data_IF_345837365059
#
_entry.id   IF_345837365059
#
_cell.length_a   1.000
_cell.length_b   1.000
_cell.length_c   1.000
_cell.angle_alpha   90.00
_cell.angle_beta   90.00
_cell.angle_gamma   90.00
#
_symmetry.space_group_name_H-M   'P 1'
#
loop_
_entity.id
_entity.type
_entity.pdbx_description
1 polymer ?
#
# COMPACT_ATOMS: atom_id res chain seq x y z
N UNK A 1 -12.41 -1.73 -12.74
CA UNK A 1 -11.18 -1.75 -13.48
C UNK A 1 -10.68 -3.09 -12.61
N UNK A 2 -9.92 -4.06 -13.06
CA UNK A 2 -9.59 -4.80 -12.69
C UNK A 2 -8.26 -4.56 -11.28
N UNK A 3 -8.55 -4.94 -10.08
CA UNK A 3 -7.08 -4.73 -9.45
C UNK A 3 -6.29 -5.35 -9.78
N UNK A 4 -6.04 -6.24 -10.14
CA UNK A 4 -4.62 -6.88 -10.51
C UNK A 4 -3.57 -5.60 -11.48
N UNK A 5 -4.81 -5.16 -12.71
CA UNK A 5 -3.89 -4.25 -13.30
C UNK A 5 -3.47 -3.02 -12.63
N UNK A 6 -4.08 -2.56 -11.67
CA UNK A 6 -4.04 -1.11 -11.10
C UNK A 6 -2.44 -1.65 -10.26
N UNK A 7 -2.41 -2.62 -9.83
CA UNK A 7 -0.87 -2.73 -9.14
C UNK A 7 0.14 -3.14 -9.93
N UNK A 8 -0.16 -3.52 -11.39
CA UNK A 8 0.80 -3.60 -12.34
C UNK A 8 1.35 -2.23 -12.76
N UNK A 9 0.35 -1.24 -13.15
CA UNK A 9 0.30 0.07 -13.21
C UNK A 9 1.17 0.66 -12.61
N UNK A 10 1.14 0.42 -11.48
CA UNK A 10 1.68 1.33 -10.20
C UNK A 10 3.02 0.30 -9.88
N UNK A 11 3.71 -0.91 -10.46
CA UNK A 11 4.25 -0.84 -10.14
C UNK A 11 5.76 -0.62 -11.42
N UNK A 12 5.39 -0.01 -12.28
CA UNK A 12 6.33 0.56 -13.20
C UNK A 12 7.31 1.46 -12.53
N UNK A 13 6.81 2.31 -11.33
CA UNK A 13 7.39 3.30 -10.68
C UNK A 13 8.08 2.92 -9.61
N UNK A 14 7.72 2.16 -8.45
CA UNK A 14 7.95 1.87 -7.21
C UNK A 14 8.39 0.13 -7.16
N UNK A 15 9.46 -0.07 -6.47
CA UNK A 15 9.86 -1.12 -6.18
C UNK A 15 9.11 -1.93 -4.78
N UNK A 16 7.97 -1.04 -4.23
CA UNK A 16 6.90 -1.23 -2.86
C UNK A 16 6.30 -1.95 -3.82
N UNK A 17 5.32 -1.45 -4.82
CA UNK A 17 4.07 -1.62 -5.91
C UNK A 17 4.49 -2.91 -7.04
N UNK A 18 5.39 -3.30 -6.75
CA UNK A 18 6.39 -4.16 -7.81
C UNK A 18 6.30 -5.28 -6.42
N UNK A 19 6.35 -5.55 -5.13
CA UNK A 19 6.33 -6.48 -4.46
C UNK A 19 4.95 -6.63 -4.23
N UNK A 20 3.65 -5.75 -3.44
CA UNK A 20 2.53 -6.00 -3.65
C UNK A 20 1.63 -6.41 -5.01
N UNK A 21 2.46 -6.26 -6.18
CA UNK A 21 1.61 -6.62 -7.22
C UNK A 21 2.27 -8.43 -7.41
N UNK A 22 3.53 -8.79 -7.44
CA UNK A 22 3.91 -10.09 -6.77
C UNK A 22 3.40 -11.15 -6.13
N UNK A 23 3.37 -10.28 -4.70
CA UNK A 23 2.47 -11.12 -3.56
C UNK A 23 1.41 -11.15 -4.58
N UNK A 24 0.50 -10.58 -4.86
CA UNK A 24 -0.98 -10.70 -5.08
C UNK A 24 -1.15 -11.62 -6.69
N UNK A 25 -0.23 -11.41 -6.96
CA UNK A 25 -0.20 -12.30 -8.60
C UNK A 25 0.02 -14.21 -8.11
N UNK A 26 1.04 -13.93 -6.84
CA UNK A 26 1.50 -15.85 -6.34
C UNK A 26 0.63 -16.18 -5.72
N UNK A 27 -0.15 -15.03 -4.78
CA UNK A 27 -1.13 -15.98 -4.33
C UNK A 27 -2.45 -16.39 -5.43
N UNK A 28 -2.61 -15.56 -5.96
CA UNK A 28 -3.93 -15.67 -7.20
C UNK A 28 -3.43 -17.49 -7.56
N UNK A 29 -2.15 -17.38 -7.98
CA UNK A 29 -1.63 -19.15 -8.76
C UNK A 29 -1.89 -20.01 -7.37
N UNK A 30 -1.54 -19.75 -6.49
CA UNK A 30 -1.68 -20.84 -5.79
C UNK A 30 -3.34 -21.22 -5.18
N UNK A 31 -4.15 -20.01 -5.33
CA UNK A 31 -5.47 -20.16 -4.90
C UNK A 31 -6.13 -21.27 -6.01
N UNK A 32 -5.47 -20.72 -7.25
CA UNK A 32 -5.69 -21.59 -8.79
C UNK A 32 -5.72 -22.92 -8.45
N UNK A 33 -4.38 -23.32 -8.41
CA UNK A 33 -4.05 -24.44 -7.70
C UNK A 33 -4.72 -25.49 -6.78
N UNK A 34 -5.21 -24.79 -5.82
CA UNK A 34 -6.28 -25.41 -4.30
C UNK A 34 -7.43 -25.74 -5.20
N UNK A 35 -8.07 -24.89 -5.81
CA UNK A 35 -9.71 -24.91 -6.52
C UNK A 35 -9.55 -26.55 -7.39
N UNK A 36 -8.17 -26.43 -8.31
CA UNK A 36 -7.94 -27.56 -9.24
C UNK A 36 -7.82 -28.75 -8.46
N UNK A 37 -7.18 -28.75 -7.38
CA UNK A 37 -6.84 -30.53 -6.41
C UNK A 37 -8.35 -30.50 -5.52
N UNK A 38 -9.07 -29.69 -5.25
CA UNK A 38 -10.68 -29.80 -4.67
C UNK A 38 -11.32 -29.93 -5.77
N UNK A 39 -11.28 -29.80 -6.91
CA UNK A 39 -12.29 -30.88 -7.89
C UNK A 39 -11.98 -31.92 -8.14
N UNK A 40 -10.37 -32.14 -8.46
CA UNK A 40 -10.35 -33.70 -8.50
C UNK A 40 -10.56 -35.08 -7.54
N UNK A 41 -11.42 -34.30 -6.36
CA UNK A 41 -11.67 -34.91 -5.44
C UNK A 41 -13.24 -35.68 -6.01
N UNK A 42 -13.85 -34.48 -6.13
CA UNK A 42 -15.18 -35.11 -6.78
C UNK A 42 -15.43 -35.40 -7.95
N UNK A 43 -14.10 -35.83 -8.45
CA UNK A 43 -14.77 -37.56 -9.78
C UNK A 43 -14.94 -38.22 -8.99
N UNK A 44 -15.61 -39.02 -9.54
CA UNK A 44 -16.27 -40.45 -9.08
C UNK A 44 -15.32 -41.85 -9.03
N UNK A 45 -14.03 -42.10 -8.70
CA UNK A 45 -13.13 -43.45 -8.37
C UNK A 45 -12.64 -43.50 -7.61
N UNK A 46 -13.75 -44.29 -6.56
CA UNK A 46 -13.27 -45.68 -5.75
C UNK A 46 -12.79 -45.09 -4.31
N UNK A 47 -13.77 -45.32 -3.60
CA UNK A 47 -13.52 -45.82 -1.95
C UNK A 47 -12.36 -46.02 -1.24
N UNK A 48 -10.94 -45.01 -1.35
CA UNK A 48 -9.61 -44.92 -0.70
C UNK A 48 -9.60 -43.17 -0.17
N UNK A 49 -10.59 -42.76 0.81
CA UNK A 49 -11.16 -42.09 0.93
C UNK A 49 -10.07 -41.19 2.11
N UNK A 50 -8.58 -42.06 2.43
CA UNK A 50 -7.40 -41.70 3.34
C UNK A 50 -6.13 -40.36 2.33
N UNK A 51 -5.80 -40.81 1.26
CA UNK A 51 -4.89 -39.74 0.73
C UNK A 51 -5.33 -38.29 -0.08
N UNK A 52 -6.16 -38.37 -0.59
CA UNK A 52 -6.57 -37.43 -1.48
C UNK A 52 -7.53 -36.03 -0.57
N UNK A 53 -7.96 -36.07 0.52
CA UNK A 53 -8.25 -35.29 1.76
C UNK A 53 -6.96 -34.20 2.48
N UNK A 54 -6.08 -35.16 2.84
CA UNK A 54 -4.95 -34.84 3.41
C UNK A 54 -4.18 -33.97 2.01
N UNK A 55 -4.01 -34.46 0.73
CA UNK A 55 -3.21 -33.50 -0.09
C UNK A 55 -3.78 -31.82 -0.16
N UNK A 56 -5.46 -31.71 -0.04
CA UNK A 56 -5.77 -30.39 0.08
C UNK A 56 -5.72 -30.27 1.38
N UNK A 57 -5.37 -30.38 2.34
CA UNK A 57 -5.25 -29.99 4.22
C UNK A 57 -3.85 -29.55 3.66
N UNK A 58 -3.08 -30.31 3.22
CA UNK A 58 -1.70 -29.58 3.18
C UNK A 58 -1.46 -28.85 2.45
N UNK A 59 -1.58 -28.46 1.39
CA UNK A 59 -2.56 -27.23 0.29
C UNK A 59 -2.90 -26.38 0.90
N UNK A 60 -4.08 -26.35 1.50
CA UNK A 60 -4.34 -25.05 2.35
C UNK A 60 -3.60 -24.55 3.47
N UNK A 61 -2.54 -25.85 4.37
CA UNK A 61 -1.69 -25.57 5.43
C UNK A 61 -0.50 -24.41 4.21
N UNK A 62 -0.35 -24.96 3.40
CA UNK A 62 1.04 -24.12 2.63
C UNK A 62 0.33 -23.12 1.99
N UNK A 63 -0.51 -22.34 2.06
CA UNK A 63 -1.29 -21.77 1.54
C UNK A 63 -1.23 -20.63 2.47
N UNK A 64 -1.82 -21.08 3.69
CA UNK A 64 -1.67 -20.19 4.97
C UNK A 64 -0.56 -20.00 5.29
N UNK A 65 0.66 -20.67 5.27
CA UNK A 65 1.81 -20.16 5.64
C UNK A 65 2.87 -19.44 4.46
N UNK A 66 2.51 -19.28 3.34
CA UNK A 66 2.86 -18.12 2.14
C UNK A 66 2.24 -16.84 2.44
N UNK A 67 1.12 -16.95 2.87
CA UNK A 67 0.32 -16.02 3.10
C UNK A 67 0.84 -15.28 4.19
N UNK A 68 0.84 -15.82 5.50
CA UNK A 68 1.57 -15.29 6.59
C UNK A 68 2.87 -14.81 6.23
N UNK A 69 3.39 -15.50 5.55
CA UNK A 69 5.08 -14.72 5.83
C UNK A 69 4.81 -13.57 4.31
N UNK A 70 4.37 -13.37 3.55
CA UNK A 70 3.86 -12.42 2.75
C UNK A 70 3.44 -11.41 3.47
N UNK A 71 2.27 -11.20 4.39
CA UNK A 71 1.66 -10.54 5.27
C UNK A 71 3.21 -9.97 6.26
N UNK A 72 4.07 -11.18 6.86
CA UNK A 72 4.82 -10.41 7.66
C UNK A 72 5.76 -9.71 7.07
N UNK A 73 6.10 -9.94 5.98
CA UNK A 73 7.16 -9.33 5.12
C UNK A 73 6.54 -7.52 4.42
N UNK A 74 5.45 -7.71 3.85
CA UNK A 74 4.53 -6.72 3.91
C UNK A 74 4.88 -5.60 4.99
N UNK A 75 4.29 -5.82 6.25
CA UNK A 75 4.70 -5.33 7.99
C UNK A 75 6.00 -4.98 7.93
N UNK A 76 7.35 -5.79 7.46
CA UNK A 76 8.08 -5.47 7.93
C UNK A 76 8.72 -3.99 6.95
N UNK A 77 8.68 -3.95 6.05
CA UNK A 77 8.49 -3.17 4.80
C UNK A 77 7.77 -1.93 5.43
N UNK A 78 6.54 -1.46 5.78
CA UNK A 78 5.99 -1.12 6.35
C UNK A 78 6.37 -0.22 7.42
N UNK A 79 6.83 -0.89 8.24
CA UNK A 79 7.69 -0.13 9.77
C UNK A 79 9.39 0.06 9.21
N UNK A 80 9.86 -0.15 8.74
CA UNK A 80 11.02 0.13 8.32
C UNK A 80 10.69 1.84 7.66
N UNK A 81 10.00 1.83 6.50
CA UNK A 81 8.90 2.84 5.86
C UNK A 81 8.61 3.99 6.81
N UNK A 82 7.85 3.60 8.08
CA UNK A 82 7.39 4.54 9.18
C UNK A 82 8.63 4.87 10.03
N UNK A 83 9.62 4.21 10.46
CA UNK A 83 10.54 4.40 11.35
C UNK A 83 11.26 5.60 10.62
N UNK A 84 11.58 5.42 9.15
CA UNK A 84 12.16 6.38 8.70
C UNK A 84 11.58 7.87 8.57
N UNK A 85 10.62 7.96 8.45
CA UNK A 85 9.59 9.12 8.38
C UNK A 85 9.14 9.59 9.75
N UNK A 86 9.17 8.90 10.88
CA UNK A 86 9.69 9.49 12.23
C UNK A 86 10.85 10.54 12.57
N UNK A 87 11.93 9.55 12.17
CA UNK A 87 13.48 10.31 12.17
C UNK A 87 13.83 11.50 11.52
N UNK A 88 12.91 11.60 10.27
CA UNK A 88 12.93 12.53 9.48
C UNK A 88 12.41 13.61 10.11
N UNK A 89 10.79 13.32 10.62
CA UNK A 89 10.37 14.46 11.27
C UNK A 89 10.81 15.39 12.40
N UNK A 90 11.70 14.33 12.93
CA UNK A 90 12.14 14.41 14.51
C UNK A 90 13.10 15.71 13.93
N UNK A 91 14.00 15.25 12.93
CA UNK A 91 15.13 16.21 11.97
C UNK A 91 14.29 17.50 11.74
N UNK A 92 13.12 17.70 10.83
CA UNK A 92 12.56 18.71 10.61
C UNK A 92 12.45 19.58 11.66
N UNK A 93 11.41 18.91 12.79
CA UNK A 93 11.39 19.53 14.22
C UNK A 93 12.34 20.29 14.84
N UNK A 94 13.59 19.75 14.85
CA UNK A 94 14.61 20.12 15.64
C UNK A 94 15.22 21.74 14.98
N UNK A 95 15.25 21.26 13.64
CA UNK A 95 15.72 22.37 12.22
C UNK A 95 14.92 23.69 12.82
N UNK A 96 13.48 23.51 12.73
CA UNK A 96 12.27 24.20 13.00
C UNK A 96 12.42 24.88 14.42
N UNK A 97 12.96 24.65 15.28
CA UNK A 97 13.06 25.26 16.67
C UNK A 97 14.50 25.84 16.60
N UNK A 98 15.66 25.26 16.03
CA UNK A 98 16.90 26.02 15.95
C UNK A 98 16.64 27.15 15.18
N UNK A 99 16.21 27.63 14.13
CA UNK A 99 15.31 28.60 13.33
C UNK A 99 14.68 29.88 14.32
N UNK A 100 14.16 29.50 15.00
CA UNK A 100 13.31 30.21 15.71
C UNK A 100 13.91 30.21 17.09
N UNK A 101 15.26 29.65 17.58
CA UNK A 101 16.13 30.16 18.77
C UNK A 101 17.17 31.80 18.20
N UNK A 102 16.99 32.02 16.85
CA UNK A 102 17.74 31.98 16.46
C UNK A 102 19.38 31.66 16.15
N UNK A 103 19.36 30.91 16.15
CA UNK A 103 20.52 29.82 15.73
C UNK A 103 21.32 30.07 14.95
N UNK A 104 20.48 30.40 13.52
CA UNK A 104 20.97 30.78 12.26
C UNK A 104 21.04 31.72 11.10
N UNK A 105 22.87 32.27 10.85
CA UNK A 105 22.82 33.35 10.47
C UNK A 105 21.97 33.38 8.78
N UNK A 106 21.43 32.82 8.23
CA UNK A 106 20.63 32.60 7.31
C UNK A 106 18.93 32.32 7.20
N UNK A 107 18.42 33.69 8.43
CA UNK A 107 16.79 33.09 8.91
C UNK A 107 15.69 32.97 7.86
N UNK A 108 15.53 33.51 6.74
CA UNK A 108 14.80 33.67 5.30
C UNK A 108 15.10 32.35 4.98
N UNK A 109 16.47 32.32 4.34
CA UNK A 109 16.93 30.97 3.46
C UNK A 109 16.65 29.91 3.82
N UNK A 110 17.20 29.80 5.17
CA UNK A 110 16.91 28.82 6.45
C UNK A 110 15.53 27.90 6.16
N UNK A 111 14.70 29.34 6.43
CA UNK A 111 13.37 28.97 6.45
C UNK A 111 12.28 28.80 5.42
N UNK A 112 12.82 28.83 4.50
CA UNK A 112 12.27 28.71 2.37
C UNK A 112 12.61 27.19 2.48
N UNK A 113 14.17 26.65 3.04
CA UNK A 113 14.31 25.22 2.95
C UNK A 113 13.91 24.10 3.67
N UNK A 114 13.97 24.95 4.96
CA UNK A 114 12.84 23.90 5.81
C UNK A 114 11.39 24.10 4.88
N UNK A 115 10.93 25.29 4.69
CA UNK A 115 9.45 24.48 3.74
C UNK A 115 9.41 23.86 2.66
N UNK A 116 10.14 23.88 1.91
CA UNK A 116 10.77 23.10 1.36
C UNK A 116 10.63 21.64 1.82
N UNK A 117 11.25 21.66 2.21
CA UNK A 117 11.91 19.84 2.98
C UNK A 117 10.61 19.23 3.69
N UNK A 118 9.75 20.42 4.27
CA UNK A 118 8.40 19.82 4.87
C UNK A 118 7.20 19.54 3.93
N UNK A 119 7.16 20.30 2.89
CA UNK A 119 6.26 19.78 1.33
C UNK A 119 6.80 18.59 1.23
N UNK A 120 8.24 18.20 0.71
CA UNK A 120 8.60 17.31 0.45
C UNK A 120 8.10 16.00 0.87
N UNK A 121 8.21 15.97 2.05
CA UNK A 121 8.17 15.01 3.39
C UNK A 121 6.90 14.67 3.53
N UNK A 122 5.61 15.44 3.22
CA UNK A 122 3.98 15.62 3.08
C UNK A 122 3.65 14.85 2.19
N UNK A 123 4.68 14.76 0.70
CA UNK A 123 4.47 14.07 -0.38
C UNK A 123 4.83 12.78 0.19
N UNK A 124 5.69 12.42 1.06
CA UNK A 124 6.58 11.22 0.98
C UNK A 124 5.93 10.18 1.70
N UNK A 125 4.98 10.95 3.43
CA UNK A 125 4.40 10.75 3.85
C UNK A 125 2.73 10.02 3.56
N UNK A 126 2.22 10.29 2.83
CA UNK A 126 0.90 10.44 1.86
C UNK A 126 1.14 9.08 1.08
N UNK A 127 2.40 9.36 0.13
CA UNK A 127 2.80 7.73 -0.44
C UNK A 127 2.94 6.97 0.54
N UNK A 128 3.47 7.00 1.54
CA UNK A 128 3.67 5.41 2.22
C UNK A 128 1.87 5.43 3.20
N UNK A 129 1.36 6.22 3.09
CA UNK A 129 -0.07 6.03 3.89
C UNK A 129 -0.74 4.95 2.40
N UNK A 130 -0.61 5.79 1.39
CA UNK A 130 -1.81 5.20 0.52
C UNK A 130 -1.01 3.92 -0.16
N UNK A 131 0.16 3.29 0.46
CA UNK A 131 1.07 2.18 -0.18
C UNK A 131 0.38 1.22 0.71
N UNK A 132 -0.02 1.80 2.22
CA UNK A 132 0.01 0.62 3.66
C UNK A 132 -1.39 0.31 2.94
N UNK A 133 -2.53 1.30 2.82
CA UNK A 133 -3.92 1.14 2.85
C UNK A 133 -4.10 0.02 1.44
N UNK A 134 -3.32 0.17 0.28
CA UNK A 134 -3.14 -0.56 -0.44
C UNK A 134 -2.89 -1.96 -0.40
N UNK A 135 -1.34 -2.34 0.38
CA UNK A 135 -0.66 -3.35 1.25
C UNK A 135 -1.80 -4.15 1.90
N UNK A 136 -2.96 -3.62 2.76
CA UNK A 136 -3.79 -4.21 3.54
C UNK A 136 -5.16 -4.50 2.67
N UNK A 137 -5.66 -3.72 1.70
CA UNK A 137 -6.47 -3.87 0.48
C UNK A 137 -6.09 -5.59 -0.29
N UNK A 138 -4.85 -5.73 -0.60
CA UNK A 138 -4.53 -6.59 -1.30
C UNK A 138 -4.60 -7.99 -0.33
N UNK A 139 -4.04 -8.07 0.76
CA UNK A 139 -4.18 -8.91 1.40
C UNK A 139 -5.44 -9.07 1.62
N UNK A 140 -6.33 -8.11 1.91
CA UNK A 140 -7.93 -8.54 2.17
C UNK A 140 -8.78 -9.09 0.58
N UNK A 141 -8.20 -8.66 -0.43
CA UNK A 141 -8.97 -9.07 -1.53
C UNK A 141 -7.94 -11.08 -1.81
N UNK A 142 -7.51 -11.02 -1.32
CA UNK A 142 -6.45 -12.48 -1.29
C UNK A 142 -7.47 -13.11 -0.59
N UNK A 143 -7.49 -13.01 0.57
CA UNK A 143 -8.50 -13.56 1.30
C UNK A 143 -10.44 -13.57 0.73
N UNK A 144 -11.01 -13.02 0.31
CA UNK A 144 -11.96 -12.83 -0.26
C UNK A 144 -11.93 -13.80 -1.33
N UNK A 145 -10.83 -13.98 -1.90
CA UNK A 145 -10.51 -14.57 -3.35
C UNK A 145 -10.66 -15.90 -2.79
N UNK A 146 -9.73 -16.50 -1.48
CA UNK A 146 -9.67 -18.03 -1.90
C UNK A 146 -10.70 -18.35 -1.16
N UNK A 147 -11.25 -17.47 -0.09
CA UNK A 147 -13.11 -18.15 0.56
C UNK A 147 -13.41 -17.96 -1.11
N UNK A 148 -14.04 -17.36 -1.67
CA UNK A 148 -15.03 -17.64 -2.78
C UNK A 148 -14.56 -18.57 -3.95
N UNK A 149 -13.11 -19.28 -3.88
CA UNK A 149 -12.48 -20.40 -4.94
C UNK A 149 -12.52 -21.42 -4.22
N UNK A 150 -12.53 -21.46 -3.07
CA UNK A 150 -12.10 -22.78 -2.09
C UNK A 150 -13.39 -23.24 -1.20
N UNK A 151 -14.10 -22.30 -0.91
CA UNK A 151 -15.16 -22.48 0.03
C UNK A 151 -14.93 -22.56 1.42
N UNK A 152 -13.51 -22.16 1.66
CA UNK A 152 -13.07 -22.34 3.15
C UNK A 152 -12.23 -20.85 3.61
N UNK A 153 -12.35 -21.17 5.06
CA UNK A 153 -11.84 -20.02 5.63
C UNK A 153 -10.43 -20.40 5.70
N UNK A 154 -9.49 -19.72 5.40
CA UNK A 154 -7.84 -19.43 5.60
C UNK A 154 -7.50 -19.94 7.03
N UNK A 155 -7.29 -21.37 7.44
CA UNK A 155 -6.81 -21.37 8.97
C UNK A 155 -5.41 -20.94 9.42
N UNK A 156 -5.65 -19.73 9.38
CA UNK A 156 -4.54 -19.00 10.34
C UNK A 156 -4.84 -18.18 11.16
N UNK A 157 -4.64 -18.53 12.43
CA UNK A 157 -4.99 -17.77 13.72
C UNK A 157 -4.01 -16.96 14.25
N UNK A 158 -2.92 -17.06 13.34
CA UNK A 158 -1.62 -15.83 13.84
C UNK A 158 -2.01 -14.72 12.28
N UNK A 159 -2.78 -15.15 11.31
CA UNK A 159 -2.84 -14.08 10.26
C UNK A 159 -4.43 -13.19 10.90
N UNK A 160 -5.06 -13.70 11.47
CA UNK A 160 -6.27 -12.28 12.65
C UNK A 160 -5.47 -11.90 13.16
N UNK A 161 -4.71 -12.52 14.17
CA UNK A 161 -3.60 -11.74 14.85
C UNK A 161 -2.77 -10.65 14.02
N UNK A 162 -1.99 -10.93 13.38
CA UNK A 162 -1.18 -10.06 12.39
C UNK A 162 -1.94 -8.51 11.72
N UNK A 163 -3.16 -9.01 11.27
CA UNK A 163 -4.04 -8.24 10.68
C UNK A 163 -4.87 -7.20 12.14
N UNK A 164 -4.76 -7.62 13.02
CA UNK A 164 -5.50 -6.82 14.30
C UNK A 164 -4.22 -5.98 14.78
N UNK A 165 -3.21 -6.34 14.70
CA UNK A 165 -2.44 -5.43 14.97
C UNK A 165 -2.15 -4.08 14.59
N UNK A 166 -1.57 -3.07 15.59
CA UNK A 166 -1.74 -1.98 15.45
C UNK A 166 -0.92 -1.38 14.62
N UNK A 167 0.45 -2.48 13.99
CA UNK A 167 0.65 -2.45 12.74
C UNK A 167 0.06 -2.34 11.27
N UNK A 168 -1.22 -2.55 11.01
CA UNK A 168 -1.80 -2.39 9.97
C UNK A 168 -2.55 -0.83 10.21
N UNK A 169 -2.29 -0.04 11.19
CA UNK A 169 -3.11 0.84 11.28
C UNK A 169 -1.92 1.71 10.78
N UNK A 170 -2.98 3.07 9.97
CA UNK A 170 -2.32 4.33 9.45
C UNK A 170 -2.24 5.73 10.42
N UNK A 171 -2.57 5.33 12.10
CA UNK A 171 -2.09 6.41 12.75
C UNK A 171 -1.37 7.43 12.78
N UNK A 172 -0.05 6.46 12.67
CA UNK A 172 1.30 7.01 12.90
C UNK A 172 1.48 7.53 11.93
N UNK A 173 1.46 7.41 10.57
CA UNK A 173 1.52 8.44 9.41
C UNK A 173 0.31 9.42 8.80
N UNK A 174 -0.87 9.59 9.74
CA UNK A 174 -1.90 10.40 9.51
C UNK A 174 -0.94 11.53 10.30
N UNK A 175 -0.82 11.15 11.57
CA UNK A 175 -0.37 11.94 13.00
C UNK A 175 0.92 12.48 11.96
N UNK A 176 2.31 12.01 11.73
CA UNK A 176 3.11 12.86 10.60
C UNK A 176 2.81 13.78 9.32
N UNK A 177 1.75 13.51 8.79
CA UNK A 177 1.22 14.31 7.75
C UNK A 177 0.66 14.91 8.30
N UNK A 178 -0.67 15.03 9.18
CA UNK A 178 -1.22 16.64 9.93
C UNK A 178 0.02 16.96 10.46
N UNK A 179 1.10 16.69 11.15
CA UNK A 179 2.51 17.33 11.81
C UNK A 179 2.90 18.50 10.34
N UNK A 180 3.45 17.95 9.58
CA UNK A 180 3.95 18.10 8.45
C UNK A 180 3.14 19.47 8.31
N UNK A 181 1.85 19.49 7.99
CA UNK A 181 0.38 20.45 7.18
C UNK A 181 0.83 21.79 8.22
N UNK A 182 0.55 21.12 9.72
CA UNK A 182 0.79 22.54 10.57
C UNK A 182 2.08 23.14 10.31
N UNK A 183 3.12 22.28 10.42
CA UNK A 183 4.43 23.03 10.68
C UNK A 183 4.72 24.25 9.41
N UNK A 184 4.06 23.62 8.04
CA UNK A 184 4.20 24.32 7.34
C UNK A 184 3.40 24.95 6.80
N UNK A 185 2.32 25.43 7.87
CA UNK A 185 1.29 26.71 7.81
C UNK A 185 1.39 27.36 8.60
N UNK A 186 2.75 27.13 9.34
CA UNK A 186 3.50 28.11 10.38
C UNK A 186 4.39 28.98 9.85
N UNK A 187 5.16 28.45 8.99
CA UNK A 187 6.48 28.69 8.50
C UNK A 187 5.72 29.71 7.04
N UNK A 188 4.63 29.42 6.53
CA UNK A 188 3.83 30.19 5.70
C UNK A 188 3.42 31.44 6.50
N UNK A 189 2.86 31.29 7.39
CA UNK A 189 2.29 32.72 7.61
C UNK A 189 3.63 33.82 8.93
N UNK A 190 4.72 32.86 9.21
CA UNK A 190 6.01 33.36 9.38
C UNK A 190 6.72 34.01 8.18
N UNK A 191 6.71 33.82 7.15
CA UNK A 191 6.96 34.48 5.70
C UNK A 191 6.34 35.24 5.46
N UNK A 192 4.93 35.28 5.62
CA UNK A 192 4.30 36.59 5.12
C UNK A 192 4.62 37.58 5.49
N UNK A 193 3.87 37.49 7.01
CA UNK A 193 4.38 38.74 8.17
C UNK A 193 5.91 39.27 7.65
N UNK A 194 7.13 38.62 7.31
CA UNK A 194 8.15 39.40 6.96
C UNK A 194 8.21 40.09 5.81
N UNK A 195 7.07 39.62 4.97
CA UNK A 195 7.29 40.38 3.59
C UNK A 195 6.32 41.91 3.63
N UNK A 196 5.68 41.65 4.47
CA UNK A 196 5.01 42.90 4.70
C UNK A 196 5.38 44.33 5.47
N UNK A 197 6.16 43.99 6.59
CA UNK A 197 7.12 44.41 7.61
C UNK A 197 8.12 45.80 6.56
N UNK A 198 8.43 45.32 5.55
CA UNK A 198 9.09 45.58 4.35
C UNK A 198 8.68 46.73 3.52
N UNK A 199 6.89 47.10 3.78
CA UNK A 199 6.47 47.61 2.50
C UNK A 199 6.38 48.88 3.32
N UNK A 200 6.73 50.46 3.55
CA UNK A 200 5.69 51.50 3.34
C UNK A 200 5.54 51.71 2.02
N UNK A 201 3.12 51.52 1.91
CA UNK A 201 2.78 52.30 1.55
C UNK A 201 1.68 51.35 0.17
N UNK A 202 0.89 51.52 0.22
CA UNK A 202 -0.12 51.43 -0.37
C UNK A 202 -1.51 50.15 -0.03
N UNK A 203 -2.51 50.33 -0.66
CA UNK A 203 -3.67 50.09 -0.05
C UNK A 203 -4.41 49.10 -0.57
N UNK A 204 -4.54 47.73 0.40
CA UNK A 204 -5.84 47.31 0.67
C UNK A 204 -6.17 45.88 -0.93
N UNK A 205 -5.89 44.95 -0.21
CA UNK A 205 -6.40 43.44 -1.17
C UNK A 205 -6.64 42.68 -0.52
N UNK A 206 -7.59 42.21 0.49
CA UNK A 206 -7.51 41.37 1.12
C UNK A 206 -7.65 39.81 0.35
N UNK A 207 -7.02 39.07 0.80
CA UNK A 207 -6.88 37.45 0.34
C UNK A 207 -8.44 36.89 0.44
N UNK A 208 -8.64 36.26 -0.19
CA UNK A 208 -9.95 35.60 -0.14
C UNK A 208 -9.76 33.89 0.39
N UNK A 209 -10.51 33.28 1.27
CA UNK A 209 -10.73 32.08 1.85
C UNK A 209 -10.48 31.21 0.86
N UNK A 210 -9.11 30.31 1.23
CA UNK A 210 -8.65 29.09 0.64
C UNK A 210 -9.62 27.48 1.00
N UNK A 211 -10.43 27.80 -0.08
CA UNK A 211 -11.65 26.99 -0.13
C UNK A 211 -11.15 25.39 -0.51
N UNK A 212 -9.91 25.13 -0.38
CA UNK A 212 -9.37 24.08 -1.24
C UNK A 212 -9.06 22.52 -0.65
N UNK A 213 -8.80 22.73 1.06
CA UNK A 213 -8.75 21.91 1.68
C UNK A 213 -9.76 20.92 2.71
N UNK A 214 -10.63 21.18 2.17
CA UNK A 214 -11.84 20.47 2.76
C UNK A 214 -11.79 18.97 2.42
N UNK A 215 -11.67 19.24 0.82
CA UNK A 215 -11.46 17.83 -0.02
C UNK A 215 -11.25 16.62 0.20
N UNK A 216 -9.50 17.34 0.73
CA UNK A 216 -8.43 16.03 1.29
C UNK A 216 -8.93 15.46 2.41
N UNK A 217 -9.31 16.25 3.51
CA UNK A 217 -9.94 15.46 4.68
C UNK A 217 -10.95 14.72 4.72
N UNK A 218 -11.59 14.96 3.58
CA UNK A 218 -13.16 14.05 3.16
C UNK A 218 -12.31 12.66 2.72
N UNK A 219 -11.78 13.09 1.51
CA UNK A 219 -11.23 12.08 1.16
C UNK A 219 -10.42 11.09 1.88
N UNK A 220 -9.85 11.02 2.85
CA UNK A 220 -8.79 10.58 4.14
C UNK A 220 -9.62 9.80 4.94
N UNK A 221 -10.81 10.71 5.43
CA UNK A 221 -11.91 9.65 6.15
C UNK A 221 -12.49 8.82 5.70
N UNK A 222 -12.37 9.10 4.12
CA UNK A 222 -13.30 7.63 3.17
C UNK A 222 -12.54 7.10 2.83
N UNK A 223 -11.22 6.67 2.94
CA UNK A 223 -10.16 5.63 2.74
C UNK A 223 -10.29 5.17 4.50
N UNK A 224 -10.01 6.03 5.53
CA UNK A 224 -9.57 4.93 7.03
C UNK A 224 -11.03 5.05 7.08
N UNK A 225 -12.00 4.88 6.82
CA UNK A 225 -13.06 4.39 7.34
C UNK A 225 -14.32 4.20 6.15
N UNK A 226 -13.58 3.02 5.47
CA UNK A 226 -14.18 2.41 4.25
C UNK A 226 -15.05 0.98 5.10
N UNK A 227 -16.45 1.05 5.07
CA UNK A 227 -17.57 0.64 5.33
C UNK A 227 -17.15 -0.38 4.40
N UNK A 228 -16.99 -2.19 5.25
CA UNK A 228 -17.02 -3.15 4.60
C UNK A 228 -18.54 -3.31 3.19
N UNK A 229 -19.41 -2.33 3.32
CA UNK A 229 -20.48 -2.53 3.13
C UNK A 229 -20.17 -1.82 1.55
N UNK A 230 -19.37 -0.83 1.27
CA UNK A 230 -18.91 0.02 0.50
C UNK A 230 -18.34 -0.51 -0.89
N UNK A 231 -17.78 -2.07 -0.61
CA UNK A 231 -17.01 -3.01 -1.64
C UNK A 231 -18.37 -4.03 -2.31
N UNK A 232 -19.37 -3.72 -1.82
CA UNK A 232 -20.61 -4.84 -2.56
C UNK A 232 -20.84 -4.64 -3.95
N UNK A 233 -20.40 -3.69 -4.65
CA UNK A 233 -20.94 -3.25 -5.89
C UNK A 233 -19.64 -3.43 -6.72
N UNK A 234 -19.60 -5.04 -6.98
CA UNK A 234 -19.00 -5.33 -7.93
C UNK A 234 -19.53 -6.31 -9.06
N UNK A 235 -19.07 -5.45 -10.66
CA UNK A 235 -20.37 -6.12 -11.63
C UNK A 235 -19.72 -7.50 -12.25
N UNK A 236 -18.64 -7.73 -11.51
CA UNK A 236 -18.34 -8.83 -12.01
C UNK A 236 -19.07 -10.37 -11.77
N UNK A 237 -20.38 -10.10 -12.00
CA UNK A 237 -21.67 -10.77 -11.91
C UNK A 237 -21.55 -12.43 -13.04
N UNK A 238 -20.31 -12.61 -13.41
CA UNK A 238 -20.69 -14.14 -14.04
C UNK A 238 -20.49 -15.18 -12.96
N UNK A 239 -21.71 -15.27 -12.91
CA UNK A 239 -22.20 -16.77 -11.86
C UNK A 239 -21.30 -17.67 -13.54
N UNK A 240 -21.50 -18.81 -12.04
CA UNK A 240 -20.82 -20.33 -13.00
C UNK A 240 -21.42 -20.49 -14.44
N UNK A 241 -21.12 -20.25 -15.57
CA UNK A 241 -21.19 -21.22 -16.45
C UNK A 241 -19.79 -21.62 -17.32
N UNK A 242 -19.60 -22.81 -17.33
CA UNK A 242 -18.51 -23.85 -18.31
C UNK A 242 -18.55 -23.25 -19.27
N UNK A 243 -17.11 -22.39 -19.56
CA UNK A 243 -17.41 -22.47 -20.99
C UNK A 243 -15.08 -22.73 -21.10
N UNK A 244 -14.49 -23.01 -21.44
CA UNK A 244 -13.27 -23.30 -21.48
C UNK A 244 -12.64 -22.21 -22.68
N UNK A 245 -11.81 -21.57 -22.24
CA UNK A 245 -10.62 -20.60 -23.04
C UNK A 245 -9.87 -20.76 -22.52
N UNK A 246 -8.96 -21.87 -23.47
CA UNK A 246 -7.67 -21.53 -23.63
C UNK A 246 -7.02 -20.65 -24.22
N UNK A 247 -5.87 -20.08 -23.52
CA UNK A 247 -4.88 -19.10 -23.99
C UNK A 247 -3.93 -19.62 -22.87
N UNK A 248 -2.63 -20.32 -23.29
CA UNK A 248 -1.54 -20.24 -23.00
C UNK A 248 -0.82 -19.40 -23.63
N UNK A 249 0.41 -19.04 -22.62
CA UNK A 249 1.35 -18.41 -22.66
C UNK A 249 2.65 -18.29 -21.68
N UNK A 250 2.97 -19.08 -21.66
CA UNK A 250 4.36 -19.96 -21.16
C UNK A 250 5.38 -19.83 -22.11
N UNK A 251 6.12 -18.93 -22.30
CA UNK A 251 7.29 -18.10 -23.30
C UNK A 251 8.07 -18.88 -22.05
N UNK A 252 8.58 -20.31 -22.51
CA UNK A 252 10.12 -20.76 -21.89
C UNK A 252 10.88 -19.62 -22.69
N UNK A 253 11.81 -19.07 -22.18
CA UNK A 253 13.14 -18.05 -22.79
C UNK A 253 14.44 -19.60 -22.36
N UNK A 254 14.16 -19.84 -23.69
CA UNK A 254 15.51 -20.95 -23.97
C UNK A 254 16.82 -19.92 -24.04
N UNK A 255 17.86 -19.80 -23.67
CA UNK A 255 18.91 -19.38 -23.49
C UNK A 255 19.60 -20.22 -24.45
N UNK A 256 20.60 -20.29 -25.66
CA UNK A 256 20.62 -21.22 -26.51
C UNK A 256 22.04 -20.22 -26.62
N UNK A 257 23.17 -20.58 -25.70
CA UNK A 257 24.70 -19.89 -25.72
C UNK A 257 25.62 -21.31 -26.00
N UNK A 258 26.56 -21.46 -27.18
CA UNK A 258 27.25 -22.29 -27.90
C UNK A 258 27.14 -22.32 -29.21
N UNK A 259 27.92 -21.35 -30.11
CA UNK A 259 29.16 -22.25 -30.42
C UNK A 259 29.28 -21.02 -31.24
N UNK A 260 30.72 -20.39 -31.92
CA UNK A 260 32.40 -21.66 -31.39
C UNK A 260 33.41 -20.70 -31.98
N UNK A 261 34.31 -20.82 -32.02
CA UNK A 261 35.41 -20.33 -32.16
C UNK A 261 36.38 -20.89 -33.38
N UNK A 262 36.88 -19.98 -33.89
CA UNK A 262 38.47 -20.08 -34.84
C UNK A 262 38.34 -20.15 -36.62
N UNK A 263 38.20 -19.28 -37.23
CA UNK A 263 39.84 -18.95 -37.73
C UNK A 263 40.31 -17.62 -38.17
#
# INVERSE_FOLDING_TARGET
MKYAHLLEQLSGNSEEFRVLHTTYKSAKKQIKRLQRAARTQHQPQQEDAGPSNQAVLEGEARFAASLLGSVQSLNAMRCTKQERLVDIMGQLEQRSAELQAGGSSHGDEGRHDLYSQLVQFHGEALLAMNWSIMAYTTVLKILKKHQKRTGLQVQAPELRNVLSQPSWSTEVLAALVNRAEAMTTALQQELAVQSDAGSVGGPDMAPGPLQHQNSVNASINLLTHLPAAALDSDPDSDLVTGMDEDGDEDGEEVSMLEMGEVE
#
